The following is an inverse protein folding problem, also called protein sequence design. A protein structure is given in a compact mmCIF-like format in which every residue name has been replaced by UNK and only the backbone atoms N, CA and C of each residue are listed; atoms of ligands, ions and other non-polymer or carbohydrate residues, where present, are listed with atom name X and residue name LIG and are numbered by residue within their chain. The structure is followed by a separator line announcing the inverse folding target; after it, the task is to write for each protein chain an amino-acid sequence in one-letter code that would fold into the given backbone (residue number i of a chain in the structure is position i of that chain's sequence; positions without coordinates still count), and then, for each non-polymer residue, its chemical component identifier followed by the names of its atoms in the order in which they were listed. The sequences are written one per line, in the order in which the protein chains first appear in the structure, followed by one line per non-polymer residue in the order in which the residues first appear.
data_IF_379840165257
#
_entry.id   IF_379840165257
#
_cell.length_a   1.000
_cell.length_b   1.000
_cell.length_c   1.000
_cell.angle_alpha   90.00
_cell.angle_beta   90.00
_cell.angle_gamma   90.00
#
_symmetry.space_group_name_H-M   'P 1'
#
loop_
_entity.id
_entity.type
_entity.pdbx_description
1 polymer ?
#
# COMPACT_ATOMS: atom_id res chain seq x y z
N UNK A 1 27.81 28.88 3.59
CA UNK A 1 26.89 28.20 2.56
C UNK A 1 25.97 26.73 2.92
N UNK A 2 24.90 26.75 3.65
CA UNK A 2 23.98 25.81 4.13
C UNK A 2 23.54 24.80 3.02
N UNK A 3 24.73 23.68 3.10
CA UNK A 3 24.38 22.30 2.15
C UNK A 3 22.87 22.08 2.81
N UNK A 4 22.16 22.11 1.33
CA UNK A 4 20.41 22.02 1.36
C UNK A 4 20.82 20.37 1.50
N UNK A 5 20.29 20.07 2.74
CA UNK A 5 19.69 18.57 3.53
C UNK A 5 18.53 18.47 2.31
N UNK A 6 19.23 17.80 1.53
CA UNK A 6 17.98 16.90 0.53
C UNK A 6 17.80 15.64 1.31
N UNK A 7 16.59 15.75 1.90
CA UNK A 7 15.96 14.74 2.50
C UNK A 7 15.15 14.07 1.52
N UNK A 8 16.76 13.00 0.54
CA UNK A 8 15.40 11.86 0.02
C UNK A 8 15.25 11.19 0.89
N UNK A 9 13.93 11.14 1.45
CA UNK A 9 12.79 10.66 1.54
C UNK A 9 13.43 9.65 0.40
N UNK A 10 13.78 8.68 0.26
CA UNK A 10 13.22 7.16 -0.68
C UNK A 10 12.25 6.73 0.00
N UNK A 11 10.97 7.45 -1.02
CA UNK A 11 9.81 6.35 -0.98
C UNK A 11 10.10 5.30 -0.71
N UNK A 12 10.47 5.04 0.15
CA UNK A 12 10.88 3.43 0.97
C UNK A 12 9.84 2.54 1.30
N UNK A 13 9.27 2.18 0.45
CA UNK A 13 7.78 0.99 0.07
C UNK A 13 8.06 -0.10 1.04
N UNK A 14 7.64 0.35 2.18
CA UNK A 14 7.31 -0.72 3.05
C UNK A 14 6.36 -1.76 3.14
N UNK A 15 6.17 -2.60 2.92
CA UNK A 15 5.64 -4.16 2.26
C UNK A 15 4.72 -4.38 3.45
N UNK A 16 5.44 -4.49 4.25
CA UNK A 16 4.65 -4.58 6.10
C UNK A 16 3.54 -3.60 6.08
N UNK A 17 3.90 -2.72 5.76
CA UNK A 17 2.61 -1.27 6.05
C UNK A 17 1.62 -1.63 4.91
N UNK A 18 1.54 -1.83 3.93
CA UNK A 18 1.17 -2.24 2.65
C UNK A 18 -0.08 -3.53 2.90
N UNK A 19 1.21 -4.48 3.21
CA UNK A 19 0.41 -5.92 3.78
C UNK A 19 -0.75 -5.51 4.62
N UNK A 20 -0.49 -5.17 6.15
CA UNK A 20 -1.34 -4.46 7.37
C UNK A 20 -2.79 -3.88 6.73
N UNK A 21 -2.27 -3.01 5.34
CA UNK A 21 -3.65 -2.35 4.98
C UNK A 21 -4.45 -3.10 4.35
N UNK A 22 -4.20 -4.32 3.85
CA UNK A 22 -4.91 -5.16 3.10
C UNK A 22 -5.60 -6.19 4.27
N UNK A 23 -5.01 -6.33 5.14
CA UNK A 23 -5.40 -7.35 6.89
C UNK A 23 -6.49 -6.65 7.00
N UNK A 24 -6.51 -5.35 7.51
CA UNK A 24 -7.28 -4.37 7.90
C UNK A 24 -8.69 -4.17 6.65
N UNK A 25 -8.45 -4.14 5.17
CA UNK A 25 -9.35 -3.93 4.13
C UNK A 25 -10.45 -5.29 4.66
N UNK A 26 -9.64 -6.52 4.29
CA UNK A 26 -10.59 -7.76 4.53
C UNK A 26 -11.21 -7.87 5.48
N UNK A 27 -10.77 -7.24 6.98
CA UNK A 27 -11.52 -7.01 8.72
C UNK A 27 -12.50 -6.26 8.19
N UNK A 28 -12.51 -5.06 7.50
CA UNK A 28 -13.12 -4.35 7.01
C UNK A 28 -14.17 -4.59 6.17
N UNK A 29 -14.17 -5.54 5.22
CA UNK A 29 -15.35 -6.10 4.32
C UNK A 29 -16.07 -7.16 4.98
N UNK A 30 -15.38 -7.52 5.66
CA UNK A 30 -15.92 -9.16 6.35
C UNK A 30 -17.10 -8.34 7.52
N UNK A 31 -16.88 -7.14 8.47
CA UNK A 31 -17.63 -6.87 9.30
C UNK A 31 -18.85 -6.31 8.56
N UNK A 32 -18.52 -5.41 7.54
CA UNK A 32 -19.67 -4.85 6.83
C UNK A 32 -19.68 -3.72 6.59
N UNK A 33 -18.20 -3.00 7.02
CA UNK A 33 -17.79 -1.72 7.27
C UNK A 33 -17.45 -1.32 5.57
N UNK A 34 -18.23 -1.28 4.77
CA UNK A 34 -18.10 -1.50 3.19
C UNK A 34 -17.77 0.38 3.10
N UNK A 35 -17.73 1.22 3.69
CA UNK A 35 -17.25 2.84 3.24
C UNK A 35 -16.37 3.00 4.02
N UNK A 36 -15.58 2.59 4.76
CA UNK A 36 -14.18 2.27 5.09
C UNK A 36 -13.24 1.38 4.45
N UNK A 37 -13.52 0.23 4.07
CA UNK A 37 -13.34 -0.64 3.00
C UNK A 37 -12.59 -0.16 1.53
N UNK A 38 -13.63 0.19 1.26
CA UNK A 38 -13.59 1.26 -0.06
C UNK A 38 -12.44 2.20 0.40
N UNK A 39 -12.14 3.27 1.23
CA UNK A 39 -11.64 4.31 1.52
C UNK A 39 -10.16 3.38 1.55
N UNK A 40 -10.42 2.38 2.24
CA UNK A 40 -8.55 1.65 2.65
C UNK A 40 -8.22 1.15 1.12
N UNK A 41 -9.12 0.20 0.44
CA UNK A 41 -9.08 -0.06 -1.19
C UNK A 41 -8.30 0.23 -1.93
N UNK A 42 -9.40 1.55 -1.92
CA UNK A 42 -8.44 3.23 -2.83
C UNK A 42 -6.73 3.49 -2.20
N UNK A 43 -6.90 3.25 -0.75
CA UNK A 43 -5.40 3.50 -0.43
C UNK A 43 -4.26 2.73 -0.80
N UNK A 44 -4.75 1.61 -0.78
CA UNK A 44 -3.80 0.02 -1.49
C UNK A 44 -4.00 0.39 -2.55
N UNK A 45 -4.87 0.25 -3.55
CA UNK A 45 -4.40 0.55 -4.71
C UNK A 45 -3.26 1.74 -5.29
N UNK A 46 -3.23 2.82 -4.74
CA UNK A 46 -2.47 3.80 -4.91
C UNK A 46 -1.25 3.31 -4.83
N UNK A 47 -1.20 2.99 -3.63
CA UNK A 47 0.46 2.46 -3.09
C UNK A 47 0.64 0.88 -3.80
N UNK A 48 0.16 0.02 -4.32
CA UNK A 48 0.55 -0.49 -5.48
C UNK A 48 0.80 -0.26 -6.30
N UNK A 49 0.27 1.14 -7.04
CA UNK A 49 0.50 1.48 -8.24
C UNK A 49 1.78 2.42 -8.32
N UNK A 50 2.30 2.69 -7.08
CA UNK A 50 3.68 3.19 -6.68
C UNK A 50 4.73 1.89 -7.18
N UNK A 51 4.22 0.71 -6.03
CA UNK A 51 4.96 -0.83 -6.12
C UNK A 51 5.23 -0.92 -7.52
N UNK A 52 3.78 -0.47 -8.16
CA UNK A 52 4.22 -1.66 -9.47
C UNK A 52 5.17 -0.53 -10.58
N UNK A 53 5.60 0.44 -10.22
CA UNK A 53 6.51 0.99 -11.10
C UNK A 53 7.66 1.01 -10.52
N UNK A 54 8.29 0.43 -9.48
CA UNK A 54 9.86 0.17 -8.67
C UNK A 54 9.86 -0.84 -8.22
N UNK A 55 9.35 -1.77 -8.13
CA UNK A 55 9.29 -3.08 -7.53
C UNK A 55 8.18 -4.39 -8.25
N UNK A 56 8.07 -4.44 -9.42
CA UNK A 56 7.14 -5.18 -9.86
C UNK A 56 6.95 -6.60 -9.15
N UNK A 57 7.83 -7.35 -9.10
CA UNK A 57 7.89 -8.58 -8.65
C UNK A 57 6.76 -8.66 -6.86
N UNK A 58 6.70 -7.65 -6.28
CA UNK A 58 6.38 -7.27 -4.81
C UNK A 58 4.76 -6.90 -5.37
N UNK A 59 4.75 -6.47 -6.34
CA UNK A 59 3.59 -5.73 -6.63
C UNK A 59 2.64 -6.87 -7.06
N UNK A 60 3.07 -8.26 -8.15
CA UNK A 60 2.36 -9.39 -8.07
C UNK A 60 1.70 -10.10 -7.06
N UNK A 61 2.99 -9.82 -5.95
CA UNK A 61 2.21 -11.03 -4.64
C UNK A 61 1.85 -9.92 -4.06
N UNK A 62 1.43 -8.67 -3.87
CA UNK A 62 0.42 -7.85 -2.86
C UNK A 62 -0.85 -7.69 -3.75
N UNK A 63 -0.81 -7.72 -4.64
CA UNK A 63 -2.49 -7.66 -5.57
C UNK A 63 -2.78 -9.43 -5.22
N UNK A 64 -1.89 -10.39 -5.74
CA UNK A 64 -2.40 -11.46 -5.07
C UNK A 64 -3.00 -11.94 -3.83
N UNK A 65 -2.53 -11.13 -2.86
CA UNK A 65 -2.80 -11.47 -1.51
C UNK A 65 -4.09 -10.38 -1.39
N UNK A 66 -4.05 -9.43 -2.41
CA UNK A 66 -5.68 -8.49 -2.20
C UNK A 66 -6.78 -8.97 -3.02
N UNK A 67 -6.40 -10.10 -3.85
CA UNK A 67 -7.59 -10.78 -4.23
C UNK A 67 -8.25 -12.18 -3.45
N UNK A 68 -7.56 -12.60 -2.43
CA UNK A 68 -7.85 -13.63 -1.53
C UNK A 68 -8.54 -13.34 -0.44
#
# INVERSE_FOLDING_TARGET
MAESKLVNVELSFDRDVLRNQIDIYKRLKRNGYLESAQKELESIEHQLALVQQSYPDQYEELKAELAL
#
